data_IF_180167599189
#
_entry.id   IF_180167599189
#
_cell.length_a   1.000
_cell.length_b   1.000
_cell.length_c   1.000
_cell.angle_alpha   90.00
_cell.angle_beta   90.00
_cell.angle_gamma   90.00
#
_symmetry.space_group_name_H-M   'P 1'
#
loop_
_entity.id
_entity.type
_entity.pdbx_description
1 polymer ?
#
# COMPACT_ATOMS: atom_id res chain seq x y z
N UNK A 1 -26.42 -19.08 23.36
CA UNK A 1 -24.74 -19.34 22.73
C UNK A 1 -24.10 -18.65 21.89
N UNK A 2 -24.95 -19.43 20.56
CA UNK A 2 -24.37 -19.45 19.10
C UNK A 2 -24.35 -17.88 18.60
N UNK A 3 -25.14 -16.79 19.54
CA UNK A 3 -25.53 -15.28 19.12
C UNK A 3 -24.62 -14.31 19.42
N UNK A 4 -23.40 -14.97 21.01
CA UNK A 4 -22.55 -14.33 21.69
C UNK A 4 -21.44 -14.24 20.37
N UNK A 5 -20.84 -15.62 20.16
CA UNK A 5 -20.02 -15.99 19.21
C UNK A 5 -19.93 -15.16 18.60
N UNK A 6 -20.92 -15.19 17.31
CA UNK A 6 -21.09 -14.41 16.25
C UNK A 6 -21.21 -13.07 16.17
N UNK A 7 -21.36 -12.42 17.74
CA UNK A 7 -21.24 -10.96 17.47
C UNK A 7 -19.86 -10.60 17.82
N UNK A 8 -19.04 -11.57 18.86
CA UNK A 8 -17.56 -11.56 19.17
C UNK A 8 -16.74 -11.52 17.63
N UNK A 9 -17.01 -12.81 16.80
CA UNK A 9 -16.75 -12.26 15.35
C UNK A 9 -16.90 -11.52 14.38
N UNK A 10 -17.97 -10.65 14.50
CA UNK A 10 -18.21 -9.61 13.95
C UNK A 10 -17.22 -8.10 14.80
N UNK A 11 -17.33 -7.98 15.44
CA UNK A 11 -16.82 -6.40 16.31
C UNK A 11 -14.99 -7.17 16.14
N UNK A 12 -14.30 -8.30 15.98
CA UNK A 12 -13.11 -8.62 15.65
C UNK A 12 -12.78 -8.34 14.15
N UNK A 13 -14.05 -8.22 13.27
CA UNK A 13 -13.60 -7.90 11.63
C UNK A 13 -14.13 -6.56 11.54
N UNK A 14 -14.94 -5.93 12.22
CA UNK A 14 -14.81 -4.82 11.95
C UNK A 14 -13.76 -3.52 12.80
N UNK A 15 -13.16 -4.07 13.62
CA UNK A 15 -11.72 -3.53 13.93
C UNK A 15 -10.65 -3.45 12.84
N UNK A 16 -10.60 -4.90 12.61
CA UNK A 16 -9.74 -5.29 11.27
C UNK A 16 -9.72 -4.26 10.53
N UNK A 17 -11.27 -4.12 9.80
CA UNK A 17 -11.80 -3.32 8.69
C UNK A 17 -11.03 -1.44 8.83
N UNK A 18 -10.70 -0.80 9.97
CA UNK A 18 -10.89 0.17 10.04
C UNK A 18 -8.65 0.30 10.08
N UNK A 19 -8.46 -0.32 10.83
CA UNK A 19 -6.82 -1.11 10.47
C UNK A 19 -6.55 -0.92 9.49
N UNK A 20 -6.95 -1.48 8.23
CA UNK A 20 -6.77 -1.87 6.58
C UNK A 20 -7.04 -0.56 6.36
N UNK A 21 -7.86 -0.15 6.90
CA UNK A 21 -8.55 1.26 6.30
C UNK A 21 -7.12 2.56 6.53
N UNK A 22 -7.00 2.15 7.75
CA UNK A 22 -5.75 3.36 8.27
C UNK A 22 -4.60 3.58 8.03
N UNK A 23 -3.94 2.15 7.30
CA UNK A 23 -2.42 1.57 6.94
C UNK A 23 -2.66 2.26 5.12
N UNK A 24 -4.00 1.47 4.75
CA UNK A 24 -4.12 1.13 3.27
C UNK A 24 -4.24 2.70 2.75
N UNK A 25 -4.76 3.43 2.94
CA UNK A 25 -5.21 5.14 3.14
C UNK A 25 -3.85 5.73 2.34
N UNK A 26 -3.43 5.69 3.39
CA UNK A 26 -1.68 6.39 3.51
C UNK A 26 -1.25 5.87 2.41
N UNK A 27 -0.87 4.81 2.32
CA UNK A 27 -0.35 4.33 0.74
C UNK A 27 -0.74 5.06 -0.56
N UNK A 28 -2.40 4.83 -0.47
CA UNK A 28 -2.97 5.57 -1.92
C UNK A 28 -2.84 7.12 -2.21
N UNK A 29 -3.03 7.78 -0.67
CA UNK A 29 -2.31 9.28 -0.69
C UNK A 29 -1.57 9.62 -1.02
N UNK A 30 0.19 9.13 -0.40
CA UNK A 30 1.17 9.27 -0.62
C UNK A 30 1.67 8.70 -2.48
N UNK A 31 1.19 7.83 -2.73
CA UNK A 31 1.34 8.20 -4.49
C UNK A 31 0.44 8.90 -4.98
N UNK A 32 -0.48 9.52 -4.79
CA UNK A 32 -1.42 10.60 -5.13
C UNK A 32 -0.47 11.93 -4.73
N UNK A 33 0.17 12.19 -3.50
CA UNK A 33 1.04 13.49 -3.62
C UNK A 33 2.60 13.27 -4.09
N UNK A 34 3.06 12.37 -4.15
CA UNK A 34 4.73 11.70 -4.85
C UNK A 34 4.35 12.39 -6.74
N UNK A 35 3.19 11.93 -7.08
CA UNK A 35 2.51 11.79 -8.65
C UNK A 35 2.72 13.79 -8.45
N UNK A 36 2.15 14.48 -7.44
CA UNK A 36 2.17 15.86 -7.69
C UNK A 36 3.73 16.98 -7.91
N UNK A 37 4.60 16.22 -6.99
CA UNK A 37 5.83 16.70 -6.63
C UNK A 37 6.82 15.85 -7.46
N UNK A 38 7.44 16.96 -8.63
CA UNK A 38 8.25 16.36 -9.43
C UNK A 38 9.47 16.15 -9.00
N UNK A 39 9.97 17.10 -7.78
CA UNK A 39 11.36 16.57 -7.13
C UNK A 39 11.49 15.08 -6.75
N UNK A 40 10.05 14.56 -5.82
CA UNK A 40 9.73 13.25 -5.58
C UNK A 40 9.26 12.27 -6.45
N UNK A 41 8.91 12.76 -7.60
CA UNK A 41 8.76 11.71 -8.61
C UNK A 41 9.64 11.42 -9.42
N UNK A 42 10.64 12.11 -10.23
CA UNK A 42 11.76 12.36 -10.81
C UNK A 42 12.99 11.36 -9.70
N UNK A 43 13.51 11.30 -8.32
CA UNK A 43 13.76 10.98 -7.42
C UNK A 43 13.28 9.04 -7.46
N UNK A 44 11.84 9.16 -7.49
CA UNK A 44 11.34 6.99 -7.77
C UNK A 44 11.78 6.75 -9.07
N UNK A 45 11.44 7.71 -10.02
CA UNK A 45 11.26 7.22 -11.89
C UNK A 45 13.13 7.04 -11.80
N UNK A 46 14.00 7.54 -11.46
CA UNK A 46 15.44 7.39 -11.66
C UNK A 46 16.12 6.19 -11.01
N UNK A 47 15.47 5.89 -9.92
CA UNK A 47 15.29 4.48 -8.82
C UNK A 47 14.91 3.07 -9.27
N UNK A 48 13.95 3.63 -10.43
CA UNK A 48 12.89 2.65 -10.70
C UNK A 48 13.65 2.03 -11.96
N UNK A 49 14.14 3.36 -13.07
CA UNK A 49 14.82 3.17 -14.17
C UNK A 49 16.02 2.42 -14.07
N UNK A 50 17.03 2.55 -12.69
CA UNK A 50 17.86 1.50 -12.30
C UNK A 50 18.08 0.19 -11.98
N UNK A 51 16.51 -0.09 -11.30
CA UNK A 51 16.34 -1.07 -10.71
C UNK A 51 16.22 -1.95 -12.04
N UNK A 52 15.40 -1.38 -13.25
CA UNK A 52 15.04 -2.19 -14.35
C UNK A 52 15.96 -2.34 -15.20
N UNK A 53 17.01 -1.26 -15.39
CA UNK A 53 18.48 -1.77 -16.15
C UNK A 53 18.81 -2.61 -15.58
N UNK A 54 18.99 -2.78 -14.24
CA UNK A 54 19.49 -4.24 -13.67
C UNK A 54 18.69 -5.42 -13.76
N UNK A 55 17.16 -5.32 -14.18
CA UNK A 55 16.71 -6.55 -14.67
C UNK A 55 16.68 -6.95 -16.27
N UNK A 56 17.05 -6.16 -16.89
CA UNK A 56 17.15 -5.68 -17.99
C UNK A 56 18.59 -6.43 -19.10
N UNK A 57 19.55 -6.03 -17.37
CA UNK A 57 20.90 -7.15 -18.25
C UNK A 57 21.00 -8.50 -17.55
N UNK A 58 19.96 -8.57 -17.19
CA UNK A 58 19.97 -10.27 -16.82
C UNK A 58 19.76 -11.02 -18.24
N UNK A 59 20.50 -11.29 -18.80
CA UNK A 59 20.43 -12.20 -20.31
C UNK A 59 19.40 -13.56 -19.84
N UNK A 60 18.48 -13.29 -20.07
CA UNK A 60 17.46 -14.00 -20.46
C UNK A 60 17.20 -15.21 -21.84
#
# INVERSE_FOLDING_TARGET
MNKLIILSLAILFLSGCVFTKVVTVPMRVTGAVISVIPVVGDGVDSILGTSADVIDAIPI
#
